data_IF_512112852587
#
_entry.id   IF_512112852587
#
_cell.length_a   1.000
_cell.length_b   1.000
_cell.length_c   1.000
_cell.angle_alpha   90.00
_cell.angle_beta   90.00
_cell.angle_gamma   90.00
#
_symmetry.space_group_name_H-M   'P 1'
#
loop_
_entity.id
_entity.type
_entity.pdbx_description
1 polymer ?
#
# COMPACT_ATOMS: atom_id res chain seq x y z
N UNK A 1 -11.82 -40.35 -44.23
CA UNK A 1 -11.38 -41.63 -43.05
C UNK A 1 -10.69 -40.77 -41.87
N UNK A 2 -11.28 -40.33 -40.45
CA UNK A 2 -10.97 -40.46 -39.54
C UNK A 2 -10.45 -39.26 -38.80
N UNK A 3 -11.32 -38.28 -38.07
CA UNK A 3 -10.89 -37.44 -37.34
C UNK A 3 -9.51 -37.81 -36.37
N UNK A 4 -9.69 -36.88 -35.22
CA UNK A 4 -8.71 -37.34 -33.94
C UNK A 4 -9.38 -36.02 -33.36
N UNK A 5 -10.13 -35.74 -32.55
CA UNK A 5 -10.41 -34.44 -31.54
C UNK A 5 -9.39 -34.74 -30.25
N UNK A 6 -8.58 -33.52 -30.29
CA UNK A 6 -8.27 -33.09 -29.00
C UNK A 6 -8.32 -32.56 -27.93
N UNK A 7 -8.65 -32.90 -26.93
CA UNK A 7 -9.94 -32.70 -25.76
C UNK A 7 -9.18 -31.04 -25.13
N UNK A 8 -10.45 -30.39 -24.95
CA UNK A 8 -10.32 -29.20 -24.65
C UNK A 8 -9.32 -28.78 -23.07
N UNK A 9 -8.73 -27.79 -23.85
CA UNK A 9 -7.94 -26.93 -22.49
C UNK A 9 -9.29 -26.34 -21.40
N UNK A 10 -9.11 -26.43 -20.27
CA UNK A 10 -10.00 -25.63 -19.51
C UNK A 10 -9.58 -24.20 -19.10
N UNK A 11 -10.84 -23.40 -19.56
CA UNK A 11 -10.66 -22.40 -19.56
C UNK A 11 -10.91 -21.71 -18.06
N UNK A 12 -9.51 -20.90 -17.99
CA UNK A 12 -8.99 -19.96 -16.77
C UNK A 12 -10.01 -18.66 -16.64
N UNK A 13 -11.25 -18.52 -17.69
CA UNK A 13 -12.18 -17.26 -17.56
C UNK A 13 -13.10 -17.03 -16.77
N UNK A 14 -13.68 -17.96 -15.87
CA UNK A 14 -14.72 -18.38 -14.67
C UNK A 14 -13.92 -17.27 -13.21
N UNK A 15 -12.83 -17.26 -13.03
CA UNK A 15 -12.46 -16.95 -11.54
C UNK A 15 -12.60 -15.33 -11.84
N UNK A 16 -12.39 -14.13 -12.71
CA UNK A 16 -11.76 -12.77 -13.27
C UNK A 16 -13.02 -12.51 -13.14
N UNK A 17 -14.20 -13.08 -13.57
CA UNK A 17 -15.70 -12.40 -13.45
C UNK A 17 -16.00 -12.10 -12.18
N UNK A 18 -16.13 -13.00 -11.39
CA UNK A 18 -16.52 -13.15 -9.97
C UNK A 18 -15.79 -11.45 -9.20
N UNK A 19 -14.87 -11.04 -9.67
CA UNK A 19 -14.06 -9.81 -8.43
C UNK A 19 -14.87 -8.69 -9.04
N UNK A 20 -15.23 -8.79 -10.38
CA UNK A 20 -16.30 -7.29 -11.22
C UNK A 20 -17.88 -7.57 -10.34
N UNK A 21 -17.69 -8.62 -9.79
CA UNK A 21 -19.26 -9.07 -9.52
C UNK A 21 -19.78 -8.86 -8.43
N UNK A 22 -18.21 -8.99 -7.50
CA UNK A 22 -18.75 -8.69 -5.80
C UNK A 22 -18.45 -7.21 -5.41
N UNK A 23 -17.78 -6.50 -6.18
CA UNK A 23 -17.71 -4.68 -5.78
C UNK A 23 -18.86 -4.13 -6.12
N UNK A 24 -19.95 -5.24 -6.73
CA UNK A 24 -21.50 -4.62 -7.14
C UNK A 24 -22.49 -5.22 -6.26
N UNK A 25 -22.52 -6.07 -6.06
CA UNK A 25 -23.16 -6.93 -4.56
C UNK A 25 -23.68 -6.70 -3.59
N UNK A 26 -22.70 -5.87 -2.89
CA UNK A 26 -22.64 -5.09 -1.87
C UNK A 26 -23.69 -4.05 -1.54
N UNK A 27 -23.98 -3.99 -2.52
CA UNK A 27 -25.26 -2.58 -3.31
C UNK A 27 -26.30 -3.23 -3.10
N UNK A 28 -26.58 -4.43 -3.33
CA UNK A 28 -28.64 -4.90 -3.37
C UNK A 28 -29.21 -5.28 -2.02
N UNK A 29 -28.82 -4.88 -0.79
CA UNK A 29 -29.27 -5.57 0.13
C UNK A 29 -29.98 -4.87 1.20
N UNK A 30 -29.86 -3.45 0.48
CA UNK A 30 -30.23 -2.19 1.55
C UNK A 30 -31.25 -1.30 1.76
N UNK A 31 -32.43 -2.39 1.01
CA UNK A 31 -33.66 -1.48 0.87
C UNK A 31 -34.84 -0.98 2.13
N UNK A 32 -34.43 -0.32 3.12
CA UNK A 32 -35.10 -0.85 4.18
C UNK A 32 -34.82 -0.76 5.93
N UNK A 33 -34.47 0.66 5.97
CA UNK A 33 -33.61 0.78 7.84
C UNK A 33 -32.87 1.46 7.77
N UNK A 34 -33.06 2.74 7.42
CA UNK A 34 -32.33 4.30 7.37
C UNK A 34 -32.45 4.74 8.65
N UNK A 35 -31.50 4.69 9.73
CA UNK A 35 -31.19 5.16 10.72
C UNK A 35 -30.87 4.44 12.16
N UNK A 36 -30.05 4.17 12.71
CA UNK A 36 -29.84 3.97 13.84
C UNK A 36 -28.33 3.16 13.37
N UNK A 37 -26.99 3.59 13.19
CA UNK A 37 -26.18 3.27 13.42
C UNK A 37 -24.75 4.05 13.40
N UNK A 38 -24.74 5.62 13.94
CA UNK A 38 -23.45 6.01 14.54
C UNK A 38 -22.95 5.33 15.46
N UNK A 39 -22.39 4.24 15.11
CA UNK A 39 -21.70 3.86 16.57
C UNK A 39 -20.91 4.48 17.23
N UNK A 40 -21.74 4.49 18.35
CA UNK A 40 -21.22 5.06 19.48
C UNK A 40 -19.82 4.78 19.55
N UNK A 41 -18.59 5.09 19.20
CA UNK A 41 -17.13 5.09 19.77
C UNK A 41 -17.17 5.14 21.11
N UNK A 42 -16.60 3.74 21.63
CA UNK A 42 -15.95 4.09 23.14
C UNK A 42 -16.05 4.80 23.82
N UNK A 43 -16.70 5.48 24.89
CA UNK A 43 -16.48 6.64 25.46
C UNK A 43 -14.86 6.39 26.44
N UNK A 44 -14.42 5.53 26.98
CA UNK A 44 -13.44 4.98 27.45
C UNK A 44 -12.04 5.11 27.18
N UNK A 45 -12.01 6.13 26.21
CA UNK A 45 -10.94 6.04 25.33
C UNK A 45 -9.28 6.79 26.25
N UNK A 46 -8.47 6.49 26.10
CA UNK A 46 -7.33 7.07 26.57
C UNK A 46 -6.90 8.36 25.94
N UNK A 47 -6.48 9.16 27.23
CA UNK A 47 -6.16 10.94 26.64
C UNK A 47 -5.35 10.56 25.23
N UNK A 48 -5.49 11.61 24.16
CA UNK A 48 -5.46 11.42 23.05
C UNK A 48 -3.43 11.70 23.44
N UNK A 49 -2.79 10.60 22.51
CA UNK A 49 -1.45 10.97 22.75
C UNK A 49 -0.61 12.26 21.76
N UNK A 50 0.43 12.64 22.49
CA UNK A 50 0.97 13.84 21.49
C UNK A 50 1.74 13.06 20.50
N UNK A 51 1.76 13.95 19.09
CA UNK A 51 2.07 14.02 18.62
C UNK A 51 3.37 13.26 17.98
N UNK A 52 4.11 12.18 17.92
CA UNK A 52 5.13 11.73 17.31
C UNK A 52 5.94 12.53 16.18
N UNK A 53 6.70 13.17 16.20
CA UNK A 53 7.45 14.01 15.57
C UNK A 53 8.93 13.83 14.86
N UNK A 54 9.48 12.71 15.61
CA UNK A 54 10.80 11.75 14.65
C UNK A 54 10.41 10.56 14.71
N UNK A 55 11.42 9.69 14.17
CA UNK A 55 11.47 7.69 13.80
C UNK A 55 12.52 7.64 15.17
N UNK A 56 13.31 8.21 15.34
CA UNK A 56 14.81 8.31 16.24
C UNK A 56 14.56 7.69 17.85
N UNK A 57 13.23 7.36 17.97
CA UNK A 57 12.14 7.17 19.68
C UNK A 57 12.29 5.72 18.82
N UNK A 58 12.02 5.43 17.50
CA UNK A 58 11.36 3.95 17.15
C UNK A 58 12.59 2.99 16.62
N UNK A 59 13.08 3.57 16.10
CA UNK A 59 14.18 2.84 15.47
C UNK A 59 15.93 3.98 15.32
N UNK A 60 16.74 4.44 16.49
CA UNK A 60 17.51 5.01 16.39
C UNK A 60 18.67 4.94 15.15
N UNK A 61 18.52 4.00 14.18
CA UNK A 61 19.41 3.83 13.50
C UNK A 61 18.48 3.59 11.73
N UNK A 62 17.05 4.79 12.05
CA UNK A 62 16.81 5.40 10.94
C UNK A 62 17.37 5.69 9.90
N UNK A 63 17.38 5.70 8.35
CA UNK A 63 18.18 6.40 7.45
C UNK A 63 18.02 8.02 7.24
N UNK A 64 18.70 8.78 7.40
CA UNK A 64 18.02 9.85 7.16
C UNK A 64 16.80 10.74 6.15
N UNK A 65 17.01 9.91 5.01
CA UNK A 65 15.60 9.69 4.17
C UNK A 65 14.40 9.31 4.59
N UNK A 66 14.33 8.14 5.57
CA UNK A 66 13.12 7.93 6.33
C UNK A 66 12.98 8.99 7.40
N UNK A 67 13.49 9.10 8.49
CA UNK A 67 13.42 10.31 9.19
C UNK A 67 12.58 11.73 8.51
N UNK A 68 13.13 12.22 7.45
CA UNK A 68 12.85 13.49 6.81
C UNK A 68 11.42 13.15 5.91
N UNK A 69 11.27 12.22 5.51
CA UNK A 69 9.82 11.37 5.08
C UNK A 69 9.21 11.49 6.04
N UNK A 70 9.34 10.76 7.27
CA UNK A 70 8.45 11.28 8.52
C UNK A 70 7.80 12.08 8.83
N UNK A 71 9.38 13.38 9.34
CA UNK A 71 8.98 14.81 9.83
C UNK A 71 8.22 15.45 8.44
N UNK A 72 8.15 15.03 7.22
CA UNK A 72 6.79 15.52 6.30
C UNK A 72 5.52 15.57 6.98
N UNK A 73 5.53 14.56 6.77
CA UNK A 73 4.12 13.71 7.62
C UNK A 73 3.35 13.89 8.83
N UNK A 74 4.39 13.76 9.94
CA UNK A 74 4.12 14.71 10.86
C UNK A 74 3.93 16.44 10.88
N UNK A 75 4.86 16.78 10.07
CA UNK A 75 4.59 18.19 10.09
C UNK A 75 3.54 18.56 9.58
N UNK A 76 2.76 18.12 8.75
CA UNK A 76 1.13 18.35 8.10
C UNK A 76 0.23 18.05 8.75
N UNK A 77 0.70 16.61 9.61
CA UNK A 77 -0.33 16.17 11.10
C UNK A 77 -0.61 17.19 11.80
N UNK A 78 0.59 18.06 11.99
CA UNK A 78 0.98 19.01 13.43
C UNK A 78 -0.43 20.16 12.81
N UNK A 79 -0.66 20.31 11.57
CA UNK A 79 -0.89 21.66 10.64
C UNK A 79 -2.37 21.08 10.99
N UNK A 80 -2.51 19.95 10.30
CA UNK A 80 -4.10 19.74 10.74
C UNK A 80 -4.51 19.54 11.87
N UNK A 81 -4.18 19.28 13.03
CA UNK A 81 -4.22 19.12 14.31
C UNK A 81 -4.75 20.89 15.02
N UNK A 82 -4.10 21.62 14.32
CA UNK A 82 -3.85 23.09 14.52
C UNK A 82 -4.71 23.18 13.71
N UNK A 83 -5.90 23.36 13.18
CA UNK A 83 -6.71 23.70 12.63
C UNK A 83 -6.08 24.06 11.04
N UNK A 84 -4.63 24.00 10.68
CA UNK A 84 -4.06 24.48 9.25
C UNK A 84 -3.69 23.39 8.54
N UNK A 85 -5.10 23.25 7.50
CA UNK A 85 -5.04 22.62 6.24
C UNK A 85 -3.49 22.80 5.75
N UNK A 86 -2.27 22.41 5.50
CA UNK A 86 -1.26 23.38 4.97
C UNK A 86 -1.75 22.77 3.79
N UNK A 87 -1.38 21.29 3.55
CA UNK A 87 -1.48 20.33 2.26
C UNK A 87 -2.02 19.06 2.24
N UNK A 88 -2.29 18.51 1.63
CA UNK A 88 -2.39 16.92 1.56
C UNK A 88 -1.78 16.69 0.50
N UNK A 89 -1.10 15.20 0.61
CA UNK A 89 -0.43 14.83 -0.44
C UNK A 89 -1.47 13.93 -1.22
N UNK A 90 -1.48 13.99 -2.67
CA UNK A 90 -1.91 12.72 -3.39
C UNK A 90 -1.05 11.56 -3.76
N UNK A 91 -2.05 10.70 -3.84
CA UNK A 91 -1.28 9.22 -4.15
C UNK A 91 -1.71 8.30 -4.76
N UNK A 92 -1.29 7.61 -5.78
CA UNK A 92 -1.97 6.81 -6.71
C UNK A 92 -1.34 5.23 -6.64
N UNK A 93 -1.88 4.46 -6.40
CA UNK A 93 -1.56 2.70 -6.02
C UNK A 93 -1.45 2.55 -7.77
N UNK A 94 -0.29 1.50 -8.31
CA UNK A 94 -0.03 1.16 -9.26
C UNK A 94 -0.61 -0.01 -9.61
N UNK A 95 -0.83 -1.06 -8.57
CA UNK A 95 -1.31 -2.30 -9.55
C UNK A 95 -0.47 -3.13 -10.47
N UNK A 96 0.93 -3.09 -10.43
CA UNK A 96 1.87 -3.76 -11.21
C UNK A 96 1.33 -5.14 -11.70
N UNK A 97 0.55 -6.05 -10.88
CA UNK A 97 0.39 -7.25 -11.16
C UNK A 97 -0.74 -7.34 -12.07
N UNK A 98 -1.88 -6.45 -11.71
CA UNK A 98 -3.20 -6.53 -12.52
C UNK A 98 -2.73 -5.92 -13.99
N UNK A 99 -1.82 -4.59 -13.77
CA UNK A 99 -1.42 -3.65 -15.24
C UNK A 99 -0.81 -4.75 -16.26
N UNK A 100 -0.09 -5.73 -15.70
CA UNK A 100 0.73 -6.79 -16.25
C UNK A 100 0.43 -7.84 -17.18
N UNK A 101 -0.06 -8.31 -16.17
CA UNK A 101 -0.75 -10.15 -15.68
C UNK A 101 -2.55 -10.16 -16.36
N UNK A 102 -3.26 -9.12 -16.16
CA UNK A 102 -4.54 -9.00 -16.34
C UNK A 102 -5.13 -7.85 -17.39
N UNK A 103 -5.20 -8.78 -18.86
CA UNK A 103 -5.82 -8.24 -20.00
C UNK A 103 -7.33 -7.89 -19.92
N UNK A 104 -7.73 -8.04 -19.27
CA UNK A 104 -9.62 -7.67 -18.70
C UNK A 104 -9.03 -6.43 -17.74
N UNK A 105 -8.07 -6.28 -16.68
CA UNK A 105 -8.09 -5.16 -15.85
C UNK A 105 -8.32 -3.94 -16.14
N UNK A 106 -8.92 -2.84 -15.87
CA UNK A 106 -9.03 -0.99 -16.23
C UNK A 106 -9.87 -1.30 -17.19
N UNK A 107 -9.02 -0.80 -18.15
CA UNK A 107 -9.76 -0.27 -19.58
C UNK A 107 -10.01 -1.23 -20.39
N UNK A 108 -10.04 -2.53 -20.09
CA UNK A 108 -9.68 -3.89 -20.84
C UNK A 108 -8.88 -3.76 -22.56
N UNK A 109 -8.43 -2.80 -22.60
CA UNK A 109 -7.49 -2.70 -23.54
C UNK A 109 -6.16 -3.54 -23.93
N UNK A 110 -5.89 -4.30 -23.05
CA UNK A 110 -5.04 -5.21 -22.91
C UNK A 110 -3.65 -4.64 -21.77
N UNK A 111 -3.05 -5.77 -21.80
CA UNK A 111 -1.66 -5.52 -20.60
C UNK A 111 -1.22 -3.94 -20.66
N UNK A 112 -1.02 -3.49 -19.46
CA UNK A 112 -0.36 -2.24 -19.69
C UNK A 112 1.33 -2.51 -19.31
N UNK A 113 1.67 -1.22 -19.01
CA UNK A 113 2.85 -0.89 -18.77
C UNK A 113 3.21 -1.10 -17.20
N UNK A 114 3.89 -1.20 -16.57
CA UNK A 114 4.23 -1.13 -14.93
C UNK A 114 4.31 0.31 -14.89
N UNK A 115 3.21 0.95 -13.70
CA UNK A 115 3.71 2.41 -13.34
C UNK A 115 2.55 3.03 -14.52
N UNK A 116 1.34 2.26 -15.21
CA UNK A 116 0.67 3.19 -16.15
C UNK A 116 -0.50 3.73 -15.24
N UNK A 117 -1.11 3.16 -14.08
CA UNK A 117 -1.71 3.93 -13.52
C UNK A 117 -1.27 5.00 -12.77
N UNK A 118 -0.33 4.57 -11.90
CA UNK A 118 0.92 6.00 -11.38
C UNK A 118 0.85 6.87 -12.39
N UNK A 119 0.95 7.06 -14.09
CA UNK A 119 1.53 7.98 -14.26
C UNK A 119 -0.38 8.62 -15.05
N UNK A 120 -1.09 7.97 -14.20
CA UNK A 120 -2.90 8.50 -15.41
C UNK A 120 -3.05 9.68 -14.87
N UNK A 121 -3.35 10.15 -13.54
CA UNK A 121 -3.22 11.55 -12.99
C UNK A 121 -2.61 12.61 -14.07
N UNK A 122 -0.71 12.25 -14.22
CA UNK A 122 0.05 13.11 -15.66
C UNK A 122 -1.22 13.43 -16.67
N UNK A 123 -1.60 12.34 -17.17
CA UNK A 123 -1.99 12.35 -18.42
C UNK A 123 -3.77 13.43 -18.42
N UNK A 124 -3.90 13.35 -17.32
CA UNK A 124 -5.33 14.26 -16.73
C UNK A 124 -5.14 15.29 -16.77
N UNK A 125 -3.82 15.85 -15.90
CA UNK A 125 -3.74 17.10 -15.10
C UNK A 125 -2.87 17.65 -15.54
N UNK A 126 -1.37 16.81 -16.08
CA UNK A 126 -0.09 17.38 -16.42
C UNK A 126 1.38 17.20 -14.79
N UNK A 127 -0.11 16.47 -14.27
CA UNK A 127 1.15 17.03 -12.58
C UNK A 127 1.11 15.09 -11.97
N UNK A 128 2.25 14.89 -11.49
CA UNK A 128 2.46 13.55 -11.13
C UNK A 128 1.45 13.53 -9.61
N UNK A 129 1.35 12.43 -9.20
CA UNK A 129 0.99 12.07 -7.60
C UNK A 129 2.23 12.36 -6.69
N UNK A 130 2.07 12.78 -5.73
CA UNK A 130 3.61 13.09 -4.74
C UNK A 130 3.37 11.36 -4.45
N UNK A 131 2.98 10.53 -4.65
CA UNK A 131 3.03 9.50 -3.50
C UNK A 131 2.67 8.16 -4.47
N UNK A 132 3.44 6.90 -4.48
CA UNK A 132 3.45 5.92 -5.57
C UNK A 132 3.04 5.21 -4.82
N UNK A 133 2.04 4.19 -4.51
CA UNK A 133 1.53 2.81 -3.65
C UNK A 133 1.78 1.37 -4.34
N UNK A 134 2.66 0.55 -4.20
CA UNK A 134 2.68 -0.56 -4.41
C UNK A 134 2.50 -1.76 -3.92
N UNK A 135 2.08 -2.97 -4.23
CA UNK A 135 2.18 -4.59 -4.15
C UNK A 135 3.62 -5.01 -4.12
N UNK A 136 4.18 -5.67 -3.29
CA UNK A 136 4.76 -6.88 -2.95
C UNK A 136 3.97 -8.16 -2.70
N UNK A 137 4.28 -8.99 -3.97
CA UNK A 137 3.11 -10.27 -4.25
C UNK A 137 1.84 -9.66 -4.30
N UNK A 138 0.81 -10.98 -4.70
CA UNK A 138 1.05 -12.27 -4.53
C UNK A 138 1.38 -12.46 -6.38
N UNK A 139 1.52 -13.74 -6.85
CA UNK A 139 1.99 -14.06 -8.20
C UNK A 139 3.66 -14.08 -8.35
N UNK A 140 4.43 -14.41 -7.34
CA UNK A 140 6.51 -14.92 -7.19
C UNK A 140 5.90 -16.39 -7.13
N UNK A 141 7.08 -16.41 -7.47
CA UNK A 141 7.25 -18.01 -7.92
C UNK A 141 8.51 -18.53 -6.65
N UNK A 142 8.37 -19.38 -5.74
CA UNK A 142 9.22 -19.80 -4.65
C UNK A 142 10.49 -20.36 -4.73
N UNK A 143 10.74 -21.06 -5.91
CA UNK A 143 11.83 -21.47 -6.84
C UNK A 143 12.66 -20.78 -7.14
N UNK A 144 12.48 -18.99 -7.29
CA UNK A 144 13.22 -18.75 -7.46
C UNK A 144 13.90 -17.51 -6.68
N UNK A 145 13.47 -17.96 -5.31
CA UNK A 145 14.03 -17.11 -4.51
C UNK A 145 15.50 -17.28 -3.72
N UNK A 146 16.20 -18.80 -4.37
CA UNK A 146 17.41 -19.07 -3.23
C UNK A 146 17.10 -18.91 -1.93
N UNK A 147 16.66 -19.72 -1.84
CA UNK A 147 15.56 -20.18 -0.26
C UNK A 147 17.17 -20.93 0.36
N UNK A 148 16.85 -19.97 1.66
CA UNK A 148 18.45 -20.82 2.49
C UNK A 148 19.90 -19.89 2.80
N UNK A 149 20.07 -19.37 1.61
CA UNK A 149 21.24 -18.69 1.32
C UNK A 149 21.13 -17.15 2.17
N UNK A 150 22.86 -16.87 2.63
CA UNK A 150 22.83 -15.53 3.02
C UNK A 150 22.74 -14.46 1.97
N UNK A 151 22.00 -13.42 3.01
CA UNK A 151 21.68 -12.41 1.70
C UNK A 151 22.77 -11.31 1.91
N UNK A 152 23.20 -10.56 0.66
CA UNK A 152 24.15 -9.54 0.97
C UNK A 152 23.76 -8.29 -0.08
N UNK A 153 23.24 -7.17 0.84
CA UNK A 153 22.32 -6.19 0.30
C UNK A 153 23.08 -5.44 -0.31
N UNK A 154 24.37 -5.42 -0.07
CA UNK A 154 25.35 -4.53 -0.87
C UNK A 154 24.62 -4.22 -2.59
N UNK A 155 25.36 -3.17 -3.01
CA UNK A 155 24.92 -2.61 -4.68
C UNK A 155 25.40 -3.64 -5.44
N UNK A 156 26.72 -3.74 -5.06
CA UNK A 156 27.44 -5.08 -5.83
C UNK A 156 26.55 -6.30 -6.33
N UNK A 157 26.42 -6.84 -5.03
CA UNK A 157 25.56 -8.40 -5.20
C UNK A 157 23.96 -8.05 -5.86
N UNK A 158 23.06 -7.06 -5.50
CA UNK A 158 21.93 -6.77 -5.87
C UNK A 158 22.08 -7.13 -7.77
N UNK A 159 22.29 -6.80 -8.84
CA UNK A 159 22.21 -6.94 -9.67
C UNK A 159 22.16 -8.77 -10.46
N UNK A 160 23.24 -9.15 -9.70
CA UNK A 160 23.68 -11.15 -9.97
C UNK A 160 22.13 -11.57 -9.69
N UNK A 161 21.60 -11.07 -8.73
CA UNK A 161 20.31 -11.30 -8.12
C UNK A 161 19.00 -11.58 -8.26
N UNK A 162 18.63 -10.45 -9.10
CA UNK A 162 17.59 -9.89 -9.50
C UNK A 162 17.14 -10.91 -10.84
N UNK A 163 17.75 -11.99 -11.57
CA UNK A 163 17.09 -12.65 -12.24
C UNK A 163 16.25 -13.74 -11.40
N UNK A 164 16.39 -14.20 -9.81
CA UNK A 164 15.32 -15.20 -9.45
C UNK A 164 14.09 -14.07 -8.82
N UNK A 165 13.95 -12.80 -9.35
CA UNK A 165 12.67 -12.31 -8.95
C UNK A 165 11.82 -12.76 -9.88
N UNK A 166 10.71 -12.14 -9.59
CA UNK A 166 9.35 -11.51 -10.83
C UNK A 166 9.04 -10.56 -11.25
N UNK A 167 7.81 -10.36 -11.20
CA UNK A 167 7.34 -9.40 -11.33
C UNK A 167 7.61 -7.95 -10.36
N UNK A 168 8.01 -8.78 -9.49
CA UNK A 168 8.92 -7.83 -8.53
C UNK A 168 9.83 -7.30 -8.44
N UNK A 169 10.59 -7.20 -9.71
CA UNK A 169 11.47 -6.65 -10.13
C UNK A 169 10.70 -5.23 -10.29
N UNK A 170 9.92 -5.34 -11.00
CA UNK A 170 9.31 -3.92 -11.77
C UNK A 170 8.97 -3.37 -10.39
N UNK A 171 8.04 -3.55 -9.69
CA UNK A 171 7.66 -2.86 -8.40
C UNK A 171 8.99 -2.24 -7.68
N UNK A 172 9.91 -3.16 -7.88
CA UNK A 172 11.13 -1.99 -7.13
C UNK A 172 11.79 -1.26 -7.88
N UNK A 173 11.84 -1.32 -9.19
CA UNK A 173 12.25 -0.49 -9.83
C UNK A 173 11.30 0.77 -10.53
N UNK A 174 10.31 0.38 -10.43
CA UNK A 174 9.04 1.40 -9.98
C UNK A 174 9.51 2.70 -8.98
N UNK A 175 9.81 1.99 -7.41
CA UNK A 175 9.60 2.79 -6.18
C UNK A 175 11.62 3.10 -6.63
N UNK A 176 11.91 3.08 -6.83
CA UNK A 176 13.70 3.62 -6.89
C UNK A 176 13.73 4.52 -8.02
N UNK A 177 13.47 4.34 -9.04
CA UNK A 177 12.52 5.32 -10.14
C UNK A 177 11.92 6.56 -9.84
N UNK A 178 10.92 6.46 -9.27
CA UNK A 178 9.90 7.62 -8.35
C UNK A 178 10.82 8.39 -7.17
N UNK A 179 11.56 7.36 -6.25
CA UNK A 179 12.22 7.94 -5.38
C UNK A 179 13.62 9.04 -5.86
N UNK A 180 14.05 8.24 -6.77
CA UNK A 180 15.47 9.58 -7.20
C UNK A 180 15.31 10.08 -8.48
N UNK A 181 13.79 10.17 -8.84
CA UNK A 181 13.13 10.83 -10.24
C UNK A 181 13.63 10.62 -11.81
N UNK A 182 14.57 9.57 -11.54
CA UNK A 182 15.17 8.49 -12.91
C UNK A 182 15.70 7.14 -12.16
N UNK A 183 14.62 6.08 -13.00
CA UNK A 183 15.68 4.91 -12.61
C UNK A 183 17.09 5.07 -12.85
N UNK A 184 17.79 4.42 -11.86
CA UNK A 184 18.84 3.58 -11.67
C UNK A 184 19.35 2.51 -12.62
N UNK A 185 20.84 2.65 -13.25
CA UNK A 185 21.16 1.52 -13.58
C UNK A 185 21.86 1.11 -12.65
N UNK A 186 22.42 -0.72 -13.21
CA UNK A 186 23.24 -1.17 -12.61
C UNK A 186 24.53 -0.61 -11.85
N UNK A 187 25.08 0.08 -13.07
CA UNK A 187 26.30 0.81 -12.81
C UNK A 187 26.23 2.03 -11.94
N UNK A 188 24.94 2.43 -11.46
CA UNK A 188 25.14 3.52 -10.48
C UNK A 188 24.42 4.53 -11.18
N UNK A 189 24.24 4.88 -12.50
CA UNK A 189 24.37 6.04 -13.13
C UNK A 189 22.59 6.33 -13.23
N UNK A 190 22.18 7.16 -13.89
CA UNK A 190 20.50 7.67 -13.57
C UNK A 190 20.42 6.99 -15.13
N UNK A 191 19.15 6.96 -15.74
CA UNK A 191 18.79 6.73 -17.26
C UNK A 191 18.12 7.97 -17.55
N UNK A 192 18.74 8.73 -18.86
CA UNK A 192 18.91 10.10 -18.82
C UNK A 192 17.31 10.51 -19.62
N UNK A 193 16.42 9.08 -20.07
CA UNK A 193 15.66 9.58 -20.78
C UNK A 193 14.44 9.36 -19.81
N UNK A 194 14.37 9.04 -18.51
CA UNK A 194 13.19 8.50 -18.13
C UNK A 194 12.53 7.30 -18.02
N UNK A 195 12.97 6.55 -19.49
CA UNK A 195 12.05 5.27 -19.51
C UNK A 195 13.16 4.30 -19.52
N UNK A 196 12.86 3.42 -18.88
CA UNK A 196 13.32 1.79 -18.07
C UNK A 196 13.16 0.69 -18.83
N UNK A 197 14.37 -0.48 -19.50
CA UNK A 197 14.28 -1.61 -19.79
C UNK A 197 14.05 -2.05 -18.58
N UNK A 198 13.03 -2.73 -17.87
CA UNK A 198 12.39 -3.81 -17.02
C UNK A 198 13.27 -5.05 -16.86
N UNK A 199 13.41 -5.93 -16.44
CA UNK A 199 14.44 -7.43 -16.05
C UNK A 199 13.27 -8.32 -16.95
N UNK A 200 12.19 -8.05 -17.64
CA UNK A 200 11.38 -8.40 -18.51
C UNK A 200 11.46 -8.52 -20.32
N UNK A 201 12.12 -7.26 -20.18
CA UNK A 201 12.19 -6.93 -21.49
C UNK A 201 10.79 -5.65 -21.14
N UNK A 202 10.10 -5.77 -20.83
CA UNK A 202 9.08 -4.41 -20.63
C UNK A 202 9.57 -3.17 -20.34
N UNK A 203 9.09 -1.71 -21.05
CA UNK A 203 9.68 -0.63 -20.71
C UNK A 203 8.61 0.04 -19.76
N UNK A 204 9.11 0.48 -18.84
CA UNK A 204 8.02 1.76 -17.89
C UNK A 204 8.37 3.56 -18.41
N UNK A 205 7.69 3.85 -18.29
CA UNK A 205 8.16 5.34 -19.14
C UNK A 205 7.55 6.35 -17.76
N UNK A 206 9.14 6.21 -16.77
CA UNK A 206 8.80 7.49 -15.69
C UNK A 206 9.31 8.77 -16.37
N UNK A 207 9.05 9.82 -15.03
CA UNK A 207 8.96 11.21 -15.79
C UNK A 207 10.66 11.53 -15.35
N UNK A 208 10.94 12.63 -16.58
CA UNK A 208 12.82 12.54 -15.79
C UNK A 208 12.58 13.89 -14.95
N UNK A 209 13.28 13.70 -13.45
CA UNK A 209 12.85 14.89 -13.00
C UNK A 209 13.97 15.09 -12.20
N UNK A 210 15.28 15.12 -12.75
CA UNK A 210 16.30 15.66 -12.61
C UNK A 210 17.17 15.31 -11.36
N UNK A 211 16.84 13.90 -11.03
CA UNK A 211 17.41 13.57 -9.63
C UNK A 211 17.06 13.74 -8.60
N UNK A 212 15.59 14.94 -8.23
CA UNK A 212 14.86 14.42 -7.34
C UNK A 212 13.38 14.03 -7.37
N UNK A 213 13.72 13.33 -5.94
CA UNK A 213 12.11 12.42 -5.77
C UNK A 213 10.66 13.11 -6.83
N UNK A 214 10.01 12.17 -7.76
CA UNK A 214 9.05 12.35 -8.35
C UNK A 214 7.68 12.32 -6.97
N UNK A 215 8.06 11.10 -6.31
CA UNK A 215 7.01 10.94 -5.33
C UNK A 215 7.43 10.12 -4.50
N UNK A 216 7.19 10.26 -2.95
CA UNK A 216 6.96 8.85 -2.10
C UNK A 216 6.65 8.06 -1.93
N UNK A 217 7.33 6.83 -1.79
CA UNK A 217 7.22 5.32 -1.98
C UNK A 217 6.22 4.68 -0.89
N UNK A 218 5.05 3.73 -1.12
CA UNK A 218 4.58 2.97 -0.26
C UNK A 218 4.70 1.49 -1.20
N UNK A 219 4.60 0.66 -0.12
CA UNK A 219 4.12 -0.90 -0.86
C UNK A 219 3.44 -1.57 0.91
N UNK A 220 2.36 -2.21 0.29
CA UNK A 220 2.11 -3.24 0.86
C UNK A 220 2.61 -4.52 0.59
N UNK A 221 2.21 -5.83 1.29
CA UNK A 221 2.48 -7.21 1.48
C UNK A 221 1.53 -8.25 0.92
N UNK A 222 0.76 -8.08 -0.12
CA UNK A 222 -0.01 -9.57 -0.12
C UNK A 222 0.29 -10.93 0.08
N UNK A 223 1.15 -11.16 1.18
CA UNK A 223 1.70 -12.30 1.79
C UNK A 223 0.75 -13.68 1.72
N UNK A 224 1.02 -14.82 0.61
CA UNK A 224 0.09 -15.92 0.65
C UNK A 224 0.50 -16.58 1.73
N UNK A 225 -0.29 -17.13 2.84
CA UNK A 225 0.10 -17.70 3.73
C UNK A 225 1.23 -18.67 4.19
N UNK A 226 1.85 -19.03 5.06
CA UNK A 226 3.06 -19.37 5.36
C UNK A 226 3.03 -20.92 5.04
N UNK A 227 3.58 -21.38 4.59
CA UNK A 227 3.82 -22.55 3.85
C UNK A 227 2.69 -23.27 2.93
N UNK A 228 1.80 -22.60 2.10
CA UNK A 228 1.42 -22.46 0.78
C UNK A 228 2.06 -23.11 -0.56
N UNK A 229 1.25 -23.97 -1.06
CA UNK A 229 1.98 -24.46 -2.33
C UNK A 229 2.54 -23.98 -3.35
N UNK A 230 1.58 -22.74 -3.27
CA UNK A 230 1.50 -21.44 -4.34
C UNK A 230 1.60 -20.02 -4.04
N UNK A 231 2.28 -19.35 -4.77
CA UNK A 231 2.15 -18.67 -4.61
C UNK A 231 1.11 -17.08 -5.02
N UNK A 232 0.02 -17.41 -5.54
CA UNK A 232 -1.11 -17.03 -5.96
C UNK A 232 -1.98 -15.49 -5.24
N UNK A 233 -2.73 -14.90 -5.44
CA UNK A 233 -3.50 -14.48 -4.64
C UNK A 233 -4.96 -15.10 -3.98
N UNK A 234 -5.33 -16.19 -4.34
CA UNK A 234 -5.92 -17.10 -3.96
C UNK A 234 -5.73 -17.47 -2.50
N UNK A 235 -4.21 -17.77 -2.69
CA UNK A 235 -3.38 -18.08 -1.35
C UNK A 235 -3.54 -16.63 -0.10
N UNK A 236 -3.38 -15.51 -0.49
CA UNK A 236 -3.45 -14.56 0.63
C UNK A 236 -5.21 -14.81 1.38
N UNK A 237 -6.34 -15.64 0.59
CA UNK A 237 -7.25 -15.43 1.32
C UNK A 237 -7.64 -16.45 2.48
N UNK A 238 -8.41 -15.68 3.15
CA UNK A 238 -8.65 -16.22 4.95
C UNK A 238 -8.84 -17.85 4.12
N UNK A 239 -10.00 -17.89 3.24
CA UNK A 239 -11.10 -19.02 2.69
C UNK A 239 -10.02 -20.61 2.59
N UNK A 240 -8.63 -20.00 1.92
CA UNK A 240 -7.58 -21.42 1.15
C UNK A 240 -6.09 -20.95 2.73
N UNK A 241 -6.38 -20.37 3.71
CA UNK A 241 -5.78 -20.44 5.00
C UNK A 241 -5.62 -22.02 5.34
N UNK A 242 -5.24 -22.51 5.93
CA UNK A 242 -5.28 -23.59 7.52
C UNK A 242 -5.88 -23.28 8.13
N UNK A 243 -5.73 -21.74 9.10
CA UNK A 243 -6.51 -21.81 9.76
C UNK A 243 -8.31 -22.02 9.73
N UNK A 244 -9.00 -21.80 8.97
CA UNK A 244 -10.55 -22.37 8.32
C UNK A 244 -10.38 -23.56 9.41
N UNK A 245 -9.82 -24.85 9.47
CA UNK A 245 -9.96 -25.96 9.72
C UNK A 245 -8.79 -26.51 11.08
N UNK A 246 -7.80 -25.75 10.97
CA UNK A 246 -6.82 -26.10 12.29
C UNK A 246 -6.77 -24.64 12.76
N UNK A 247 -7.48 -24.00 14.34
CA UNK A 247 -7.47 -22.77 14.64
C UNK A 247 -5.89 -23.06 15.76
N UNK A 248 -5.17 -24.21 15.40
CA UNK A 248 -3.87 -24.21 15.95
C UNK A 248 -2.53 -23.83 14.88
N UNK A 249 -3.18 -23.77 13.90
CA UNK A 249 -2.27 -23.65 13.38
C UNK A 249 -1.38 -22.03 13.04
N UNK A 250 -1.80 -20.93 13.65
CA UNK A 250 -1.41 -20.20 13.58
C UNK A 250 -0.60 -19.81 14.77
N UNK A 251 -0.87 -20.69 16.06
CA UNK A 251 0.18 -20.79 17.00
C UNK A 251 1.26 -20.97 16.85
N UNK A 252 1.65 -22.49 16.12
CA UNK A 252 2.60 -23.04 15.27
C UNK A 252 3.09 -21.98 14.50
N UNK A 253 2.64 -20.77 13.49
CA UNK A 253 3.38 -20.07 12.86
C UNK A 253 4.32 -18.91 13.81
N UNK A 254 3.55 -18.84 14.73
CA UNK A 254 4.06 -17.89 15.67
C UNK A 254 5.01 -18.35 16.67
N UNK A 255 5.40 -19.90 16.74
CA UNK A 255 6.44 -20.23 17.26
C UNK A 255 7.57 -20.99 16.89
N UNK A 256 8.26 -20.54 17.42
CA UNK A 256 10.02 -20.57 16.82
C UNK A 256 10.38 -21.85 16.95
N UNK A 257 10.72 -22.54 15.85
CA UNK A 257 11.02 -23.84 15.30
C UNK A 257 10.25 -24.63 14.68
N UNK A 258 8.77 -24.27 14.84
CA UNK A 258 7.79 -25.14 13.95
C UNK A 258 8.13 -24.95 12.31
N UNK A 259 7.75 -26.03 11.71
CA UNK A 259 7.57 -25.93 10.31
C UNK A 259 7.04 -25.09 9.66
N UNK A 260 5.66 -24.63 10.67
CA UNK A 260 5.09 -23.22 9.96
C UNK A 260 6.11 -21.81 10.24
N UNK A 261 6.91 -21.63 11.21
CA UNK A 261 7.64 -21.00 11.49
C UNK A 261 8.63 -20.50 10.38
N UNK A 262 8.93 -21.85 10.25
CA UNK A 262 10.53 -21.70 9.20
C UNK A 262 9.96 -20.99 7.84
N UNK A 263 8.49 -21.66 7.42
CA UNK A 263 7.60 -20.94 6.28
C UNK A 263 7.62 -19.74 6.15
N UNK A 264 6.86 -19.04 7.27
CA UNK A 264 6.67 -18.14 7.37
C UNK A 264 8.27 -16.67 7.33
N UNK A 265 8.97 -17.35 7.53
CA UNK A 265 10.49 -16.85 7.92
C UNK A 265 11.08 -16.69 6.35
N UNK A 266 10.88 -17.79 5.52
CA UNK A 266 11.14 -17.84 4.56
C UNK A 266 10.57 -16.44 3.20
N UNK A 267 8.93 -16.09 3.94
CA UNK A 267 8.18 -15.59 2.69
C UNK A 267 8.58 -14.47 3.47
N UNK A 268 8.67 -14.42 4.91
CA UNK A 268 9.44 -12.59 5.35
C UNK A 268 10.91 -12.55 4.88
N UNK A 269 11.73 -13.12 4.26
CA UNK A 269 12.99 -12.98 3.78
C UNK A 269 12.97 -12.72 2.16
N UNK A 270 11.87 -12.73 1.70
CA UNK A 270 12.00 -12.98 0.09
C UNK A 270 10.86 -11.14 0.60
N UNK A 271 10.32 -10.51 0.73
CA UNK A 271 10.15 -9.13 1.51
C UNK A 271 11.32 -8.85 1.57
N UNK A 272 12.14 -9.32 2.61
CA UNK A 272 13.48 -8.43 3.07
C UNK A 272 14.43 -8.55 2.02
N UNK A 273 14.51 -9.01 1.25
CA UNK A 273 15.05 -9.02 -0.21
C UNK A 273 15.14 -7.74 -0.51
N UNK A 274 13.78 -7.48 -1.01
CA UNK A 274 13.21 -6.19 -1.98
C UNK A 274 12.91 -4.72 -1.36
N UNK A 275 13.13 -5.34 -0.14
CA UNK A 275 13.24 -3.91 0.72
C UNK A 275 14.77 -3.59 1.11
N UNK A 276 15.69 -4.37 0.97
CA UNK A 276 16.87 -4.59 1.16
C UNK A 276 17.29 -3.97 0.18
N UNK A 277 16.79 -4.01 -1.36
CA UNK A 277 17.22 -3.66 -2.19
C UNK A 277 17.08 -2.15 -2.45
N UNK A 278 16.08 -2.21 -1.81
CA UNK A 278 15.29 -0.04 -1.82
C UNK A 278 16.89 0.43 -0.75
N UNK A 279 16.80 -0.68 0.03
CA UNK A 279 17.55 -0.11 1.59
C UNK A 279 19.03 0.71 0.95
N UNK A 280 19.52 -0.31 0.00
CA UNK A 280 20.99 0.11 -0.54
C UNK A 280 21.04 0.97 -1.42
N UNK A 281 19.72 1.58 -1.80
CA UNK A 281 19.74 2.72 -2.42
C UNK A 281 19.10 3.95 -2.01
N UNK A 282 19.06 3.57 -0.51
CA UNK A 282 18.34 4.95 0.10
C UNK A 282 17.11 5.39 -0.19
N UNK A 283 16.38 4.30 -0.89
CA UNK A 283 15.05 4.82 -0.90
C UNK A 283 13.75 4.26 0.51
N UNK A 284 13.69 5.62 1.15
CA UNK A 284 12.63 5.12 1.78
C UNK A 284 11.17 4.55 1.64
N UNK A 285 10.62 3.16 2.74
CA UNK A 285 9.47 3.00 1.93
C UNK A 285 8.00 3.03 3.61
N UNK A 286 7.47 3.82 2.47
CA UNK A 286 5.69 3.70 3.89
C UNK A 286 5.72 1.90 3.80
N UNK A 287 5.78 1.07 4.75
CA UNK A 287 5.57 -0.22 4.76
C UNK A 287 4.43 -0.43 5.46
N UNK A 288 2.89 -0.97 4.58
CA UNK A 288 1.85 -1.18 4.89
C UNK A 288 1.55 -2.98 5.34
N UNK A 289 2.09 -3.40 6.50
CA UNK A 289 1.42 -4.83 5.75
C UNK A 289 0.43 -5.51 6.75
N UNK A 290 0.12 -6.85 6.14
CA UNK A 290 -0.87 -7.52 6.95
C UNK A 290 -2.14 -6.23 7.30
N UNK A 291 -2.62 -5.24 6.54
CA UNK A 291 -3.29 -4.17 6.53
C UNK A 291 -4.99 -4.55 6.06
N UNK A 292 -5.90 -4.16 6.47
CA UNK A 292 -7.40 -4.92 6.55
C UNK A 292 -7.88 -5.99 8.00
N UNK A 293 -7.10 -5.83 8.68
CA UNK A 293 -6.57 -7.19 9.44
C UNK A 293 -8.72 -7.16 10.59
N UNK A 294 -9.03 -6.36 10.12
CA UNK A 294 -10.50 -5.94 11.05
C UNK A 294 -11.41 -6.81 9.74
N UNK A 295 -11.28 -6.99 8.48
CA UNK A 295 -11.84 -7.82 7.44
C UNK A 295 -12.69 -8.66 7.58
N UNK A 296 -13.47 -9.30 7.98
CA UNK A 296 -14.03 -10.60 8.42
C UNK A 296 -15.39 -11.32 7.84
N UNK A 297 -15.57 -10.15 6.85
CA UNK A 297 -17.16 -10.27 6.23
C UNK A 297 -17.70 -10.74 4.99
N UNK A 298 -16.33 -11.15 4.12
CA UNK A 298 -16.16 -11.67 2.92
C UNK A 298 -15.09 -12.99 2.58
N UNK A 299 -15.33 -13.51 1.03
CA UNK A 299 -14.81 -14.23 0.57
C UNK A 299 -13.06 -13.50 0.45
N UNK A 300 -13.24 -12.17 0.50
CA UNK A 300 -12.19 -11.82 0.22
C UNK A 300 -10.79 -11.35 0.77
N UNK A 301 -11.22 -11.67 2.59
CA UNK A 301 -10.97 -10.73 3.55
C UNK A 301 -9.32 -11.90 3.47
N UNK A 302 -8.44 -11.35 4.01
CA UNK A 302 -6.93 -11.94 4.44
C UNK A 302 -6.89 -12.80 5.21
N UNK A 303 -5.87 -13.84 5.22
CA UNK A 303 -5.36 -15.14 6.03
C UNK A 303 -5.37 -14.08 7.53
N UNK A 304 -5.14 -13.08 7.56
CA UNK A 304 -4.57 -12.38 8.91
C UNK A 304 -5.98 -11.91 9.45
N UNK A 305 -6.85 -11.71 8.77
CA UNK A 305 -8.08 -10.63 9.23
C UNK A 305 -8.57 -11.85 9.99
N UNK A 306 -8.44 -13.10 9.89
CA UNK A 306 -8.79 -14.15 10.86
C UNK A 306 -8.54 -14.03 12.24
N UNK A 307 -7.46 -13.76 12.34
CA UNK A 307 -6.27 -13.67 13.76
C UNK A 307 -7.55 -13.04 14.22
N UNK A 308 -6.92 -13.68 15.95
CA UNK A 308 -6.95 -13.03 17.08
C UNK A 308 -6.36 -11.46 17.25
N UNK A 309 -6.47 -10.75 17.96
CA UNK A 309 -6.07 -9.49 18.29
C UNK A 309 -4.92 -9.97 18.46
N UNK A 310 -4.38 -10.52 19.40
CA UNK A 310 -3.21 -10.90 20.20
C UNK A 310 -2.27 -12.25 19.76
N UNK A 311 -3.06 -12.44 18.41
CA UNK A 311 -2.09 -13.45 17.37
C UNK A 311 -1.63 -12.47 16.22
N UNK A 312 -2.73 -11.68 15.72
CA UNK A 312 -2.46 -10.53 14.97
C UNK A 312 -1.05 -9.16 15.59
N UNK A 313 -1.43 -9.26 16.67
CA UNK A 313 0.09 -7.97 17.08
C UNK A 313 1.04 -8.94 17.42
N UNK A 314 1.32 -10.04 17.68
CA UNK A 314 2.54 -10.76 17.71
C UNK A 314 3.10 -11.08 16.56
N UNK A 315 2.38 -11.33 15.61
CA UNK A 315 2.25 -11.41 13.71
C UNK A 315 3.56 -10.10 13.35
N UNK A 316 2.66 -9.11 13.68
CA UNK A 316 3.57 -7.78 13.59
C UNK A 316 4.69 -7.50 14.04
N UNK A 317 4.80 -7.56 15.38
CA UNK A 317 6.02 -7.70 15.93
C UNK A 317 6.72 -8.65 15.55
N UNK A 318 6.69 -9.63 15.10
CA UNK A 318 7.74 -10.55 14.91
C UNK A 318 7.95 -10.67 13.15
N UNK A 319 7.40 -9.72 12.32
CA UNK A 319 7.77 -8.94 11.02
C UNK A 319 8.42 -7.77 11.57
N UNK A 320 8.19 -6.76 12.32
CA UNK A 320 9.17 -5.70 12.76
C UNK A 320 10.62 -6.13 13.29
N UNK A 321 10.60 -6.87 14.38
CA UNK A 321 11.61 -7.74 14.41
C UNK A 321 12.24 -8.31 13.39
N UNK A 322 11.91 -9.11 12.72
CA UNK A 322 12.52 -9.61 11.87
C UNK A 322 13.24 -8.67 10.66
N UNK A 323 12.26 -8.20 10.27
CA UNK A 323 13.49 -6.44 9.18
C UNK A 323 14.28 -5.76 9.83
N UNK A 324 13.68 -5.29 11.06
CA UNK A 324 14.58 -4.08 11.23
C UNK A 324 15.88 -4.48 12.29
N UNK A 325 15.27 -5.75 13.25
CA UNK A 325 16.33 -6.46 13.94
C UNK A 325 17.09 -7.30 13.54
N UNK A 326 16.68 -8.25 12.99
CA UNK A 326 17.18 -9.47 11.98
C UNK A 326 17.98 -9.07 11.29
N UNK A 327 17.73 -8.40 10.15
CA UNK A 327 17.99 -8.11 8.70
C UNK A 327 18.36 -6.72 8.29
N UNK A 328 18.21 -5.66 9.40
CA UNK A 328 19.11 -3.85 9.56
C UNK A 328 18.45 -3.52 8.70
N UNK A 329 16.81 -3.56 8.20
CA UNK A 329 16.22 -2.68 7.24
C UNK A 329 16.02 -1.21 8.32
N UNK A 330 16.26 -0.07 7.78
CA UNK A 330 16.72 0.74 8.46
C UNK A 330 16.07 2.33 7.74
N UNK A 331 15.45 2.01 6.34
CA UNK A 331 14.41 2.58 5.69
C UNK A 331 12.98 2.86 5.63
N UNK A 332 12.23 1.97 6.63
CA UNK A 332 10.72 1.96 6.73
C UNK A 332 10.29 2.46 7.61
N UNK A 333 9.44 2.93 7.28
CA UNK A 333 8.14 3.92 8.19
C UNK A 333 6.84 2.97 7.93
N UNK A 334 6.51 2.19 9.18
CA UNK A 334 5.55 1.09 9.59
C UNK A 334 4.09 1.99 9.54
N UNK A 335 3.17 1.71 8.43
CA UNK A 335 2.18 1.84 8.84
C UNK A 335 0.64 0.69 8.44
N UNK A 336 -0.13 1.09 9.62
CA UNK A 336 -0.89 0.60 10.48
C UNK A 336 -2.12 0.92 9.91
N UNK A 337 -2.93 -0.24 8.84
CA UNK A 337 -3.84 0.01 7.88
C UNK A 337 -5.62 -0.80 7.98
N UNK A 338 -6.32 -0.32 8.93
CA UNK A 338 -7.47 -1.12 9.11
C UNK A 338 -8.50 -0.57 7.82
N UNK A 339 -9.68 -2.01 7.40
CA UNK A 339 -10.51 -1.47 6.52
C UNK A 339 -11.54 -0.65 7.19
N UNK A 340 -12.60 -0.24 6.62
CA UNK A 340 -13.29 1.01 7.12
C UNK A 340 -14.17 -0.13 7.55
N UNK A 341 -14.87 0.11 8.40
CA UNK A 341 -16.06 -0.87 9.31
C UNK A 341 -17.36 -0.31 9.74
N UNK A 342 -18.17 -0.85 8.95
CA UNK A 342 -19.93 -0.40 9.31
C UNK A 342 -19.95 -1.47 10.45
N UNK A 343 -19.82 -2.37 10.95
CA UNK A 343 -20.62 -2.44 12.07
C UNK A 343 -20.91 -4.05 12.01
N UNK A 344 -21.49 -4.48 10.51
CA UNK A 344 -22.02 -6.00 10.03
C UNK A 344 -20.67 -6.95 9.27
N UNK A 345 -19.76 -6.02 8.21
CA UNK A 345 -18.46 -6.44 7.85
C UNK A 345 -17.69 -7.06 8.70
N UNK A 346 -17.04 -6.43 9.47
CA UNK A 346 -15.74 -6.41 9.99
C UNK A 346 -16.20 -6.72 11.61
N UNK A 347 -15.08 -6.24 12.45
CA UNK A 347 -14.45 -5.86 13.97
C UNK A 347 -13.74 -4.71 13.97
N UNK A 348 -14.18 -4.32 15.42
CA UNK A 348 -13.42 -2.86 15.29
C UNK A 348 -11.81 -3.45 15.32
N UNK A 349 -11.46 -2.11 15.16
CA UNK A 349 -9.79 -2.65 14.55
C UNK A 349 -8.77 -1.93 15.58
N UNK A 350 -9.52 -2.00 17.16
CA UNK A 350 -8.37 -1.29 17.99
C UNK A 350 -7.95 -1.76 18.55
N UNK A 351 -8.50 -2.87 18.82
CA UNK A 351 -8.08 -4.39 19.57
C UNK A 351 -7.12 -4.78 18.79
N UNK A 352 -6.51 -4.48 17.24
CA UNK A 352 -5.10 -4.90 16.34
C UNK A 352 -4.36 -4.03 16.53
N UNK A 353 -4.38 -2.70 17.29
CA UNK A 353 -2.98 -2.14 17.34
C UNK A 353 -2.04 -2.31 17.73
N UNK A 354 -0.76 -2.62 16.80
CA UNK A 354 0.60 -3.72 17.61
C UNK A 354 0.82 -2.67 18.59
N UNK A 355 0.82 -1.26 18.75
CA UNK A 355 1.50 -0.61 19.58
C UNK A 355 2.16 0.95 19.14
N UNK A 356 2.59 1.81 19.77
CA UNK A 356 2.90 3.16 19.10
C UNK A 356 4.22 2.79 19.01
N UNK A 357 5.34 1.59 19.58
CA UNK A 357 6.69 1.40 19.35
C UNK A 357 6.35 0.59 17.89
N UNK A 358 5.63 0.28 17.30
CA UNK A 358 5.72 -0.88 15.83
C UNK A 358 5.36 -0.02 14.62
N UNK A 359 4.44 1.10 15.18
CA UNK A 359 3.90 1.84 14.33
C UNK A 359 4.09 3.19 14.05
N UNK A 360 4.47 3.82 12.88
CA UNK A 360 4.61 5.00 12.33
C UNK A 360 3.66 6.36 12.07
N UNK A 361 2.70 5.56 10.94
CA UNK A 361 1.80 6.13 10.37
C UNK A 361 0.55 5.36 10.62
N UNK A 362 -0.75 5.84 11.24
CA UNK A 362 -1.89 5.17 10.88
C UNK A 362 -2.76 5.86 10.01
N UNK A 363 -3.45 4.60 8.92
CA UNK A 363 -4.42 5.19 8.43
C UNK A 363 -5.58 4.40 8.19
N UNK A 364 -6.43 3.97 7.05
CA UNK A 364 -7.49 3.43 6.94
C UNK A 364 -7.70 3.43 5.09
N UNK A 365 -8.23 2.31 5.21
CA UNK A 365 -8.79 1.27 3.43
C UNK A 365 -10.42 2.06 3.59
N UNK A 366 -10.49 3.26 2.70
CA UNK A 366 -12.29 3.37 2.85
C UNK A 366 -12.43 3.29 1.31
N UNK A 367 -13.57 2.11 1.09
CA UNK A 367 -14.11 2.26 -0.60
C UNK A 367 -15.46 2.20 -0.49
N UNK A 368 -15.60 3.16 1.00
CA UNK A 368 -17.78 3.75 1.02
C UNK A 368 -18.25 4.79 0.01
N UNK A 369 -17.67 5.02 -0.51
CA UNK A 369 -18.26 6.49 -1.22
C UNK A 369 -18.97 5.70 -2.71
N UNK A 370 -19.41 4.67 -3.34
CA UNK A 370 -20.15 4.30 -4.47
C UNK A 370 -20.76 5.10 -4.89
N UNK A 371 -21.05 5.90 -6.39
CA UNK A 371 -21.79 6.71 -6.97
C UNK A 371 -23.54 6.30 -6.49
N UNK A 372 -24.15 4.78 -6.31
CA UNK A 372 -25.20 3.81 -5.66
C UNK A 372 -24.86 3.92 -4.76
N UNK A 373 -24.59 4.58 -3.85
CA UNK A 373 -24.90 4.29 -2.34
C UNK A 373 -24.14 5.83 -1.99
N UNK A 374 -25.53 6.81 -1.91
CA UNK A 374 -25.42 7.75 -1.06
C UNK A 374 -25.15 8.57 0.33
N UNK A 375 -24.31 7.07 0.59
CA UNK A 375 -23.50 7.67 1.51
C UNK A 375 -22.69 8.91 1.98
N UNK A 376 -22.70 9.86 3.10
CA UNK A 376 -21.61 11.10 2.78
C UNK A 376 -20.31 10.39 3.21
N UNK A 377 -19.31 10.09 2.40
CA UNK A 377 -18.53 10.13 2.53
C UNK A 377 -17.25 11.00 2.89
N UNK A 378 -17.77 12.34 3.00
CA UNK A 378 -16.99 13.10 4.26
C UNK A 378 -17.16 12.67 5.58
N UNK A 379 -18.59 12.62 6.31
CA UNK A 379 -19.06 12.35 6.98
C UNK A 379 -18.28 10.53 7.55
N UNK A 380 -18.22 9.83 6.61
CA UNK A 380 -17.51 8.39 7.12
C UNK A 380 -15.95 8.85 7.07
N UNK A 381 -15.52 9.27 6.27
CA UNK A 381 -13.99 9.35 6.21
C UNK A 381 -13.67 10.28 7.78
N UNK A 382 -14.32 11.83 7.99
CA UNK A 382 -14.27 12.43 9.19
C UNK A 382 -14.72 11.62 10.04
N UNK A 383 -15.16 10.84 10.49
CA UNK A 383 -15.18 9.95 11.27
C UNK A 383 -14.25 8.85 11.39
N UNK A 384 -13.53 8.25 10.74
CA UNK A 384 -12.10 7.49 10.86
C UNK A 384 -11.08 8.57 11.02
N UNK A 385 -11.39 9.69 10.23
CA UNK A 385 -9.86 10.54 10.87
C UNK A 385 -9.70 11.37 12.23
N UNK A 386 -11.09 11.40 12.27
CA UNK A 386 -10.91 11.29 14.50
C UNK A 386 -10.75 9.99 14.84
N UNK A 387 -11.07 9.13 14.54
CA UNK A 387 -10.81 7.50 15.17
C UNK A 387 -9.35 7.40 15.07
N UNK A 388 -8.55 7.92 14.03
CA UNK A 388 -7.25 8.20 14.50
C UNK A 388 -6.08 8.77 15.23
N UNK A 389 -7.35 9.91 15.84
CA UNK A 389 -5.90 11.26 16.46
C UNK A 389 -5.53 10.46 17.77
N UNK A 390 -6.06 9.87 18.22
CA UNK A 390 -5.12 9.27 19.56
C UNK A 390 -4.68 8.44 19.54
N UNK A 391 -3.67 8.17 18.75
CA UNK A 391 -2.53 7.58 18.52
C UNK A 391 -1.27 8.23 18.47
N UNK A 392 -1.23 9.20 18.13
CA UNK A 392 -0.49 10.66 18.46
C UNK A 392 0.17 9.94 16.29
N UNK A 393 0.01 9.84 15.62
CA UNK A 393 0.82 9.38 14.40
C UNK A 393 0.20 10.48 13.48
N UNK A 394 1.04 10.13 12.40
CA UNK A 394 0.39 11.05 10.95
C UNK A 394 -1.38 10.22 10.60
N UNK A 395 -1.86 10.12 9.75
CA UNK A 395 -3.28 9.80 9.44
C UNK A 395 -3.06 10.23 8.02
N UNK A 396 -3.26 9.24 7.68
CA UNK A 396 -3.83 8.68 5.69
C UNK A 396 -5.17 8.27 5.67
N UNK A 397 -5.42 8.55 4.16
CA UNK A 397 -6.45 7.80 3.71
C UNK A 397 -5.51 6.29 3.02
N UNK A 398 -5.40 5.50 3.33
CA UNK A 398 -4.37 4.46 2.62
C UNK A 398 -4.58 4.10 1.36
N UNK A 399 -6.10 3.84 1.79
CA UNK A 399 -6.96 3.51 0.08
C UNK A 399 -8.72 3.58 -0.54
N UNK A 400 -8.73 4.37 -1.48
CA UNK A 400 -10.07 4.67 -1.60
C UNK A 400 -9.99 4.54 -3.24
N UNK A 401 -11.82 4.49 -3.97
CA UNK A 401 -11.46 4.85 -5.52
C UNK A 401 -11.79 6.08 -5.46
N UNK A 402 -12.11 7.15 -4.81
CA UNK A 402 -12.50 8.20 -5.03
C UNK A 402 -11.33 9.77 -4.63
N UNK A 403 -10.75 10.62 -6.30
CA UNK A 403 -10.39 11.29 -5.52
C UNK A 403 -11.01 12.39 -4.28
N UNK A 404 -10.05 13.33 -3.80
CA UNK A 404 -10.94 13.63 -2.36
C UNK A 404 -11.31 15.24 -2.68
N UNK A 405 -11.52 15.90 -3.61
CA UNK A 405 -12.01 16.95 -4.19
C UNK A 405 -13.05 17.04 -5.36
N UNK A 406 -13.71 16.03 -5.78
CA UNK A 406 -14.26 15.61 -6.96
C UNK A 406 -16.02 15.99 -6.14
N UNK A 407 -16.92 16.26 -7.10
CA UNK A 407 -17.98 16.79 -6.94
C UNK A 407 -18.68 16.69 -5.53
N UNK A 408 -18.55 15.46 -5.44
CA UNK A 408 -19.83 14.80 -4.45
C UNK A 408 -18.07 14.60 -2.86
N UNK A 409 -17.51 15.60 -3.20
CA UNK A 409 -16.42 15.35 -1.83
C UNK A 409 -15.83 16.43 -1.64
N UNK A 410 -16.19 17.53 -2.08
CA UNK A 410 -15.53 19.13 -2.29
C UNK A 410 -15.05 19.38 -0.78
N UNK A 411 -15.71 19.06 0.18
CA UNK A 411 -15.23 19.39 1.51
C UNK A 411 -15.12 18.04 2.45
N UNK A 412 -14.39 17.16 2.22
CA UNK A 412 -14.11 15.95 2.93
C UNK A 412 -13.03 16.27 3.32
N UNK A 413 -12.22 16.92 2.69
CA UNK A 413 -10.55 16.99 3.26
C UNK A 413 -10.19 18.45 4.28
N UNK A 414 -11.72 19.41 4.25
CA UNK A 414 -11.38 20.17 5.21
C UNK A 414 -12.53 19.67 6.48
N UNK A 415 -13.22 18.76 6.70
CA UNK A 415 -13.70 17.90 7.25
C UNK A 415 -13.19 17.09 8.21
N UNK A 416 -11.89 16.13 7.08
CA UNK A 416 -10.51 14.91 7.34
C UNK A 416 -9.51 15.92 6.89
N UNK A 417 -8.57 16.32 7.53
CA UNK A 417 -7.55 16.66 6.87
C UNK A 417 -6.34 15.96 7.04
N UNK A 418 -6.57 14.86 5.90
CA UNK A 418 -5.42 13.75 5.66
C UNK A 418 -4.57 13.93 5.02
N UNK A 419 -3.49 13.77 5.86
CA UNK A 419 -1.88 14.16 5.48
C UNK A 419 -1.73 13.40 3.89
N UNK A 420 -2.05 12.36 3.62
CA UNK A 420 -1.68 11.86 2.44
C UNK A 420 -3.42 10.76 2.36
N UNK A 421 -3.49 11.13 0.88
CA UNK A 421 -4.74 10.38 -0.05
C UNK A 421 -4.26 9.57 -0.99
N UNK A 422 -4.67 8.20 -1.08
CA UNK A 422 -4.10 7.39 -2.54
C UNK A 422 -5.34 6.63 -2.71
N UNK A 423 -6.01 6.88 -4.35
CA UNK A 423 -6.12 6.29 -5.40
C UNK A 423 -6.20 4.57 -5.34
N UNK A 424 -6.71 3.98 -5.76
CA UNK A 424 -5.97 2.55 -6.15
C UNK A 424 -6.69 2.48 -7.34
N UNK A 425 -5.43 1.80 -7.99
CA UNK A 425 -4.98 1.51 -9.56
C UNK A 425 -6.34 1.91 -10.16
N UNK A 426 -7.52 1.55 -10.94
CA UNK A 426 -8.23 1.77 -12.14
C UNK A 426 -9.36 2.45 -11.76
N UNK A 427 -9.60 2.68 -10.20
CA UNK A 427 -10.42 3.54 -9.61
C UNK A 427 -10.48 5.07 -9.82
N UNK A 428 -9.21 5.27 -9.94
CA UNK A 428 -8.97 6.72 -10.69
C UNK A 428 -10.14 7.20 -11.77
N UNK A 429 -9.90 6.27 -12.44
CA UNK A 429 -10.66 6.53 -14.36
C UNK A 429 -11.97 5.69 -14.05
N UNK A 430 -11.90 4.43 -13.46
CA UNK A 430 -13.58 3.96 -13.20
C UNK A 430 -14.30 4.96 -12.26
N UNK A 431 -13.69 5.64 -11.36
CA UNK A 431 -14.84 5.92 -10.29
C UNK A 431 -15.18 7.81 -10.18
N UNK A 432 -13.92 8.27 -10.81
CA UNK A 432 -13.96 9.66 -10.96
C UNK A 432 -13.96 10.01 -12.20
N UNK A 433 -14.55 11.54 -12.36
CA UNK A 433 -14.33 12.21 -13.73
C UNK A 433 -12.94 12.84 -13.58
N UNK A 434 -12.44 12.90 -14.97
CA UNK A 434 -11.82 13.79 -15.70
C UNK A 434 -11.59 15.20 -14.84
N UNK A 435 -13.03 15.80 -14.72
CA UNK A 435 -12.73 17.15 -14.56
C UNK A 435 -12.54 17.40 -12.74
N UNK A 436 -12.69 16.06 -11.70
CA UNK A 436 -12.44 15.70 -10.92
C UNK A 436 -11.29 16.05 -10.27
N UNK A 437 -10.88 14.66 -10.90
CA UNK A 437 -9.06 14.75 -10.74
C UNK A 437 -8.52 15.95 -11.11
N UNK A 438 -8.85 16.62 -12.00
CA UNK A 438 -8.16 17.92 -12.24
C UNK A 438 -8.20 19.00 -11.47
N UNK A 439 -9.60 19.06 -10.41
CA UNK A 439 -10.16 20.02 -9.37
C UNK A 439 -9.16 19.32 -8.80
N UNK A 440 -8.90 18.30 -8.20
CA UNK A 440 -8.02 17.66 -6.97
C UNK A 440 -6.90 18.37 -7.08
N UNK A 441 -6.29 18.12 -8.68
CA UNK A 441 -4.90 18.10 -8.36
C UNK A 441 -4.45 19.34 -8.92
N UNK A 442 -5.46 20.43 -9.23
CA UNK A 442 -5.28 21.87 -9.42
C UNK A 442 -5.97 22.46 -7.66
N UNK A 443 -6.12 21.94 -6.84
CA UNK A 443 -6.73 23.12 -5.24
C UNK A 443 -4.77 23.17 -5.23
N UNK A 444 -4.72 24.39 -4.28
CA UNK A 444 -3.43 24.95 -3.75
C UNK A 444 -2.89 24.16 -2.75
N UNK A 445 -3.99 23.69 -2.03
CA UNK A 445 -3.31 22.76 -0.97
C UNK A 445 -3.11 20.82 -1.50
N UNK A 446 -3.49 20.88 -2.52
CA UNK A 446 -2.86 19.52 -2.96
C UNK A 446 -1.33 19.67 -3.13
N UNK A 447 -0.73 18.61 -2.31
CA UNK A 447 0.61 18.27 -3.22
C UNK A 447 1.36 17.10 -4.00
N UNK A 448 1.57 17.61 -4.89
CA UNK A 448 1.93 16.81 -6.38
C UNK A 448 3.16 16.43 -6.08
N UNK A 449 3.43 15.60 -7.30
CA UNK A 449 5.00 14.80 -6.99
C UNK A 449 5.90 15.79 -8.44
N UNK A 450 6.76 15.77 -8.63
CA UNK A 450 7.74 16.14 -9.69
C UNK A 450 8.44 17.48 -8.99
N UNK A 451 8.95 18.46 -10.00
CA UNK A 451 9.58 19.25 -9.64
C UNK A 451 8.43 20.68 -9.40
N UNK A 452 7.47 20.06 -9.73
CA UNK A 452 6.67 21.60 -9.98
C UNK A 452 5.79 21.05 -8.42
N UNK A 453 5.80 21.08 -7.53
CA UNK A 453 4.80 20.76 -6.15
C UNK A 453 4.16 21.98 -6.18
N UNK A 454 3.03 22.09 -6.02
CA UNK A 454 2.17 23.57 -6.10
C UNK A 454 2.68 24.77 -4.74
N UNK A 455 1.61 25.38 -4.07
CA UNK A 455 2.00 26.38 -3.57
C UNK A 455 2.52 26.43 -1.87
N UNK A 456 1.91 24.54 -2.12
CA UNK A 456 2.36 24.00 -0.83
C UNK A 456 3.75 23.55 -0.52
N UNK A 457 4.56 23.68 -1.69
CA UNK A 457 6.22 23.55 -1.29
C UNK A 457 6.84 22.53 -1.04
N UNK A 458 6.31 21.04 -1.08
CA UNK A 458 7.76 20.47 -0.85
C UNK A 458 9.05 20.35 -1.07
N UNK A 459 10.00 20.26 -0.42
CA UNK A 459 11.61 20.58 -0.62
C UNK A 459 12.15 18.91 -1.16
N UNK A 460 11.69 18.81 -2.58
CA UNK A 460 11.73 17.20 -2.59
C UNK A 460 12.81 17.26 -2.24
N UNK A 461 14.26 17.98 -3.21
CA UNK A 461 15.43 17.70 -2.93
C UNK A 461 16.13 17.42 -1.84
N UNK A 462 15.45 18.07 -0.08
CA UNK A 462 15.60 17.81 0.92
C UNK A 462 15.66 16.92 1.43
N UNK A 463 14.32 16.27 1.05
CA UNK A 463 13.85 14.72 1.08
C UNK A 463 14.87 13.56 0.96
N UNK A 464 14.91 13.88 -0.36
CA UNK A 464 16.30 12.87 -1.04
C UNK A 464 17.74 12.81 0.04
N UNK A 465 18.37 14.51 0.11
CA UNK A 465 19.39 14.30 0.84
C UNK A 465 19.15 14.50 2.19
N UNK A 466 18.23 14.10 2.81
CA UNK A 466 17.53 13.98 3.80
C UNK A 466 17.88 15.15 5.01
N UNK A 467 17.96 16.46 4.68
CA UNK A 467 18.24 17.71 4.73
C UNK A 467 16.89 18.23 5.59
N UNK A 468 15.47 17.72 5.15
CA UNK A 468 14.02 18.22 5.10
C UNK A 468 14.05 18.18 6.97
N UNK A 469 14.07 19.64 7.57
CA UNK A 469 13.91 19.95 8.84
C UNK A 469 12.24 20.15 9.21
#
# INVERSE_FOLDING_TARGET
MLGRDVPGRPVLGRELKRRNLLLGAAATAATGGALAGVAAFSTSRAPATALQKDLLSRDPKASKAARSVYRLLAGLEADARAGRRRGTLVGQHAEVHNERYNPEYGDHTGPKPPGYYYRKPQDITGKLPAFLELDLGPGYQQESWGVGEARDYSRAAWPARREFWTYTNDVVDLAMGVWHGLPRKDDGSYNPTGTETLWNGTKTVLPANGGAPAGLVGMSFHQPWPGSPVKSYEQTLRRSAPSAKDPGWIDRVLTPGSAEHAALLLDLSFLADHLGYLAAYDVPVLLRPYHEMNSIGGEQSFWWAGLKPQQYTALWELLYHYLVGSRGLHNLIFVWAPTAWDGIHGREPWDFYPGGEYVDVVGVDDYSGTPDNPFDPAAWTSTWHRGLEDYGKPRILAESFHVPLGAAQRTTLDKAPWVLWTVWGDGLTAKNADADVQQTYDDPKTITGGRESGPAGVQWLALHDGTFE
#
